data_IF_694425375857
#
_entry.id   IF_694425375857
#
_cell.length_a   1.000
_cell.length_b   1.000
_cell.length_c   1.000
_cell.angle_alpha   90.00
_cell.angle_beta   90.00
_cell.angle_gamma   90.00
#
_symmetry.space_group_name_H-M   'P 1'
#
loop_
_entity.id
_entity.type
_entity.pdbx_description
1 polymer ?
#
# COMPACT_ATOMS: atom_id res chain seq x y z
N UNK A 1 -7.42 -7.03 -12.40
CA UNK A 1 -6.75 -5.46 -12.07
C UNK A 1 -5.64 -4.88 -12.50
N UNK A 2 -5.97 -3.87 -13.02
CA UNK A 2 -4.84 -2.84 -13.41
C UNK A 2 -4.29 -2.54 -12.52
N UNK A 3 -2.37 -3.01 -12.32
CA UNK A 3 -1.58 -2.11 -11.13
C UNK A 3 -1.73 -1.06 -11.47
N UNK A 4 -1.25 -0.07 -10.41
CA UNK A 4 -1.47 1.60 -10.03
C UNK A 4 -0.01 2.17 -10.49
N UNK A 5 0.35 2.65 -11.86
CA UNK A 5 1.45 3.28 -11.82
C UNK A 5 2.17 4.54 -11.70
N UNK A 6 3.52 4.36 -11.49
CA UNK A 6 3.63 5.67 -10.70
C UNK A 6 4.42 6.61 -12.12
N UNK A 7 3.88 7.82 -11.71
CA UNK A 7 4.33 8.60 -12.82
C UNK A 7 5.48 9.68 -12.04
N UNK A 8 5.92 9.34 -10.88
CA UNK A 8 7.08 9.71 -10.67
C UNK A 8 8.56 9.61 -11.38
N UNK A 9 9.15 11.04 -11.36
CA UNK A 9 10.19 10.87 -12.61
C UNK A 9 11.80 10.06 -11.70
N UNK A 10 11.40 10.27 -10.45
CA UNK A 10 12.66 9.30 -9.79
C UNK A 10 12.46 7.76 -10.09
N UNK A 11 13.76 6.79 -10.14
CA UNK A 11 13.39 5.57 -10.86
C UNK A 11 13.68 5.25 -9.67
N UNK A 12 14.08 5.12 -8.74
CA UNK A 12 13.78 4.43 -7.66
C UNK A 12 11.51 3.86 -6.90
N UNK A 13 11.94 4.73 -7.00
CA UNK A 13 9.89 5.46 -6.54
C UNK A 13 9.26 4.72 -7.92
N UNK A 14 9.39 4.57 -9.39
CA UNK A 14 8.63 4.42 -10.02
C UNK A 14 7.53 2.42 -9.70
N UNK A 15 8.73 1.88 -9.11
CA UNK A 15 8.07 0.70 -8.95
C UNK A 15 7.35 0.74 -7.13
N UNK A 16 7.32 1.55 -6.88
CA UNK A 16 6.81 1.88 -5.49
C UNK A 16 5.22 0.95 -5.25
N UNK A 17 4.54 1.53 -6.09
CA UNK A 17 3.15 1.06 -5.81
C UNK A 17 3.15 -0.59 -6.25
N UNK A 18 3.83 -0.99 -7.11
CA UNK A 18 3.60 -1.99 -7.17
C UNK A 18 4.24 -3.00 -6.33
N UNK A 19 5.66 -2.39 -5.24
CA UNK A 19 6.44 -2.63 -3.85
C UNK A 19 5.50 -2.83 -3.04
N UNK A 20 4.71 -1.99 -2.76
CA UNK A 20 3.73 -1.39 -1.92
C UNK A 20 2.50 -2.53 -1.84
N UNK A 21 2.42 -2.83 -2.80
CA UNK A 21 1.20 -3.97 -3.25
C UNK A 21 1.39 -5.50 -2.95
N UNK A 22 2.89 -5.88 -3.53
CA UNK A 22 3.54 -7.33 -3.12
C UNK A 22 3.55 -6.80 -1.75
N UNK A 23 3.97 -6.24 -0.81
CA UNK A 23 4.23 -5.96 0.84
C UNK A 23 3.05 -6.15 1.29
N UNK A 24 1.83 -5.96 1.11
CA UNK A 24 -0.02 -5.58 1.36
C UNK A 24 -0.21 -6.83 1.46
N UNK A 25 0.10 -7.92 0.21
CA UNK A 25 0.12 -8.73 -0.04
C UNK A 25 0.51 -10.41 1.17
N UNK A 26 2.05 -10.06 1.19
CA UNK A 26 2.79 -11.11 2.60
C UNK A 26 2.63 -10.60 3.73
N UNK A 27 2.19 -9.22 4.01
CA UNK A 27 1.63 -9.23 5.42
C UNK A 27 0.15 -9.82 5.60
N UNK A 28 -0.71 -9.83 4.93
CA UNK A 28 -1.96 -10.48 5.27
C UNK A 28 -1.88 -12.02 4.94
N UNK A 29 -0.99 -12.70 4.42
CA UNK A 29 -0.74 -14.27 4.39
C UNK A 29 -0.05 -14.16 5.92
N UNK A 30 1.12 -13.29 5.83
CA UNK A 30 1.66 -13.96 7.62
C UNK A 30 0.45 -13.33 8.43
N UNK A 31 -0.63 -12.14 8.32
CA UNK A 31 -1.32 -12.36 9.63
C UNK A 31 -2.86 -13.66 9.39
N UNK A 32 -2.96 -13.63 8.84
CA UNK A 32 -3.74 -15.16 8.32
C UNK A 32 -2.88 -16.73 9.35
N UNK A 33 -1.60 -16.61 9.07
CA UNK A 33 -0.68 -17.74 9.95
C UNK A 33 -0.48 -17.68 11.06
N UNK A 34 -0.80 -16.24 11.37
CA UNK A 34 0.04 -16.19 12.65
C UNK A 34 -1.38 -15.83 13.54
N UNK A 35 -2.78 -16.03 13.00
CA UNK A 35 -4.10 -15.37 13.50
C UNK A 35 -3.85 -14.09 14.38
N UNK A 36 -3.25 -13.41 13.57
CA UNK A 36 -2.77 -11.93 14.00
C UNK A 36 -4.18 -10.94 13.09
N UNK A 37 -4.47 -10.06 13.50
CA UNK A 37 -5.37 -8.53 12.53
C UNK A 37 -4.80 -8.60 11.42
N UNK A 38 -5.00 -8.00 10.45
CA UNK A 38 -4.11 -7.54 9.47
C UNK A 38 -5.58 -5.50 9.69
N UNK A 39 -4.52 -4.85 10.05
CA UNK A 39 -4.52 -3.87 9.82
C UNK A 39 -3.96 -2.64 9.24
N UNK A 40 -4.77 -2.19 7.84
CA UNK A 40 -4.21 -1.05 6.58
C UNK A 40 -4.92 0.41 7.36
N UNK A 41 -3.60 1.35 7.34
CA UNK A 41 -3.82 2.61 7.54
C UNK A 41 -4.01 3.53 6.20
N UNK A 42 -5.08 4.04 5.97
CA UNK A 42 -5.14 5.02 4.91
C UNK A 42 -4.39 6.40 5.48
N UNK A 43 -3.01 6.67 5.44
CA UNK A 43 -2.72 7.74 5.79
C UNK A 43 -2.32 8.21 4.64
N UNK A 44 -3.39 9.72 4.11
CA UNK A 44 -3.30 10.31 3.37
C UNK A 44 -5.15 10.60 2.13
N UNK A 45 -5.99 10.28 2.80
CA UNK A 45 -7.27 10.70 2.36
C UNK A 45 -8.07 11.75 3.02
N UNK A 46 -7.60 11.79 4.35
CA UNK A 46 -9.02 12.49 5.16
C UNK A 46 -8.24 13.64 5.71
N UNK A 47 -7.20 14.11 4.68
CA UNK A 47 -6.94 15.59 5.46
C UNK A 47 -6.95 16.93 4.39
N UNK A 48 -8.04 16.37 3.84
CA UNK A 48 -8.68 17.89 2.79
C UNK A 48 -10.76 17.56 3.55
N UNK A 49 -10.65 18.05 4.70
CA UNK A 49 -11.87 18.41 4.97
C UNK A 49 -11.80 18.97 6.67
N UNK A 50 -10.87 20.14 6.36
CA UNK A 50 -11.49 21.03 7.46
C UNK A 50 -10.73 22.32 7.35
N UNK A 51 -11.20 23.35 6.25
CA UNK A 51 -11.64 24.75 7.25
C UNK A 51 -11.55 25.73 5.63
#
# INVERSE_FOLDING_TARGET
>A
MKAPVSHLKNSTLKNAPQALMRAAGKARRLAEQTGTPFVSRQSGAEEMKSK
#
